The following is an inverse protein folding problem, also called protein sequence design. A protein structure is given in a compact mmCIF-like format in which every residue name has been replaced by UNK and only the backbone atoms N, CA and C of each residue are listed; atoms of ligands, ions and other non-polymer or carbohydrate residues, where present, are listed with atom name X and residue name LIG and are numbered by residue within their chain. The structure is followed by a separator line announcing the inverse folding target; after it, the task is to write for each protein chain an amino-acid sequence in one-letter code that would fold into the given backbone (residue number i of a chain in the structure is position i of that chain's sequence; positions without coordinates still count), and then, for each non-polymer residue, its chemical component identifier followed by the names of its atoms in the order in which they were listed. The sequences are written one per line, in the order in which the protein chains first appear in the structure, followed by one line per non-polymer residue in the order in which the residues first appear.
data_IF_526481512761
#
_entry.id   IF_526481512761
#
_cell.length_a   1.000
_cell.length_b   1.000
_cell.length_c   1.000
_cell.angle_alpha   90.00
_cell.angle_beta   90.00
_cell.angle_gamma   90.00
#
_symmetry.space_group_name_H-M   'P 1'
#
loop_
_entity.id
_entity.type
_entity.pdbx_description
1 polymer ?
#
# COMPACT_ATOMS: atom_id res chain seq x y z
N UNK A 1 15.81 -8.67 10.16
CA UNK A 1 15.07 -9.11 9.14
C UNK A 1 15.34 -9.37 7.95
N UNK A 2 16.10 -10.66 7.83
CA UNK A 2 16.63 -10.46 6.32
C UNK A 2 15.81 -10.83 5.28
N UNK A 3 14.52 -11.71 5.79
CA UNK A 3 13.54 -12.03 4.59
C UNK A 3 12.95 -11.65 3.49
N UNK A 4 12.46 -9.76 3.93
CA UNK A 4 11.88 -9.11 3.24
C UNK A 4 13.10 -8.48 2.14
N UNK A 5 14.21 -8.69 2.86
CA UNK A 5 15.15 -8.12 1.89
C UNK A 5 15.18 -8.96 0.30
N UNK A 6 15.49 -10.70 0.91
CA UNK A 6 15.64 -11.69 -0.39
C UNK A 6 14.60 -11.80 -1.00
N UNK A 7 13.17 -12.06 -0.41
CA UNK A 7 12.25 -12.18 -0.90
C UNK A 7 11.43 -11.47 -2.18
N UNK A 8 11.45 -10.03 -1.31
CA UNK A 8 11.13 -9.02 -2.61
C UNK A 8 11.67 -9.35 -4.07
N UNK A 9 13.42 -9.23 -4.17
CA UNK A 9 13.72 -9.44 -5.21
C UNK A 9 13.23 -10.78 -6.14
N UNK A 10 12.81 -11.58 -5.83
CA UNK A 10 12.37 -12.93 -6.07
C UNK A 10 11.18 -12.12 -7.20
N UNK A 11 9.92 -12.17 -6.87
CA UNK A 11 8.58 -11.88 -6.92
C UNK A 11 8.34 -10.39 -7.44
N UNK A 12 9.43 -9.46 -7.63
CA UNK A 12 8.71 -7.60 -7.96
C UNK A 12 8.55 -7.84 -9.73
N UNK A 13 8.37 -8.84 -10.24
CA UNK A 13 8.24 -8.86 -11.93
C UNK A 13 6.97 -9.73 -11.90
N UNK A 14 6.56 -10.81 -11.11
CA UNK A 14 5.14 -11.53 -10.89
C UNK A 14 3.84 -10.70 -10.41
N UNK A 15 3.14 -11.10 -11.33
CA UNK A 15 2.12 -10.23 -11.15
C UNK A 15 1.04 -10.92 -9.97
N UNK A 16 1.22 -12.47 -10.21
CA UNK A 16 0.89 -13.32 -8.98
C UNK A 16 0.92 -12.76 -7.77
N UNK A 17 1.99 -11.86 -7.29
CA UNK A 17 2.37 -11.98 -6.12
C UNK A 17 2.13 -9.92 -5.56
N UNK A 18 1.12 -10.14 -6.41
CA UNK A 18 0.58 -8.75 -6.44
C UNK A 18 -0.25 -7.80 -4.62
N UNK A 19 -0.79 -9.32 -4.21
CA UNK A 19 -1.32 -9.37 -2.66
C UNK A 19 0.45 -9.25 -1.55
N UNK A 20 1.18 -10.34 -2.08
CA UNK A 20 2.31 -10.20 -1.40
C UNK A 20 3.25 -8.43 -1.04
N UNK A 21 2.87 -7.94 -2.38
CA UNK A 21 3.95 -7.26 -2.18
C UNK A 21 2.96 -5.92 -1.90
N UNK A 22 1.95 -5.64 -1.50
CA UNK A 22 0.96 -5.36 -0.96
C UNK A 22 1.22 -5.17 0.76
N UNK A 23 1.20 -6.14 1.31
CA UNK A 23 1.54 -6.75 2.73
C UNK A 23 3.06 -6.07 2.80
N UNK A 24 4.29 -6.37 1.95
CA UNK A 24 5.26 -6.22 1.79
C UNK A 24 5.47 -4.20 2.50
N UNK A 25 4.34 -3.62 1.53
CA UNK A 25 4.40 -2.37 2.06
C UNK A 25 3.95 -1.53 2.75
N UNK A 26 2.83 -2.39 3.12
CA UNK A 26 2.19 -1.92 4.94
C UNK A 26 3.42 -2.15 5.64
N UNK A 27 3.59 -3.77 5.80
CA UNK A 27 5.24 -3.95 6.88
C UNK A 27 6.20 -2.35 6.45
N UNK A 28 6.09 -1.92 5.25
CA UNK A 28 7.35 -0.65 5.40
C UNK A 28 6.82 0.36 6.15
N UNK A 29 5.59 0.76 5.94
CA UNK A 29 4.66 1.68 6.77
C UNK A 29 4.94 1.62 8.31
N UNK A 30 4.65 0.14 8.54
CA UNK A 30 4.46 0.12 10.18
C UNK A 30 6.04 0.00 10.75
N UNK A 31 7.10 0.29 9.92
CA UNK A 31 8.30 -0.01 10.41
C UNK A 31 9.33 1.18 10.07
N UNK A 32 8.53 2.61 9.65
CA UNK A 32 8.94 4.04 8.93
C UNK A 32 10.16 3.40 8.40
N UNK A 33 10.09 2.57 7.08
CA UNK A 33 10.60 2.68 6.01
C UNK A 33 9.90 3.11 4.67
N UNK A 34 9.51 4.65 5.28
CA UNK A 34 8.85 5.13 3.87
C UNK A 34 9.36 5.54 2.54
N UNK A 35 10.54 6.10 2.42
CA UNK A 35 11.34 6.03 1.51
C UNK A 35 11.39 4.49 0.27
N UNK A 36 11.41 3.74 0.77
CA UNK A 36 11.37 2.25 0.54
C UNK A 36 10.23 1.93 -0.01
N UNK A 37 9.49 2.46 0.93
CA UNK A 37 7.81 2.01 0.59
C UNK A 37 7.30 2.68 -0.62
N UNK A 38 7.56 4.12 -0.83
CA UNK A 38 7.23 4.87 -1.91
C UNK A 38 7.74 4.47 -3.19
N UNK A 39 9.17 3.65 -3.12
CA UNK A 39 9.73 3.31 -4.23
C UNK A 39 9.16 1.95 -4.94
N UNK A 40 8.25 1.38 -3.86
CA UNK A 40 7.77 -0.09 -4.31
C UNK A 40 6.53 0.11 -4.59
N UNK A 41 6.01 1.30 -3.55
CA UNK A 41 4.04 1.69 -4.27
C UNK A 41 4.61 2.05 -6.23
N UNK A 42 5.50 3.08 -6.52
CA UNK A 42 6.24 3.26 -7.69
C UNK A 42 5.69 2.58 -8.78
N UNK A 43 6.82 1.27 -8.23
CA UNK A 43 7.20 0.37 -9.07
C UNK A 43 6.01 -0.19 -9.56
N UNK A 44 4.56 -0.55 -8.85
CA UNK A 44 3.68 -1.78 -8.92
C UNK A 44 2.27 -0.99 -8.80
N UNK A 45 2.27 0.22 -8.64
CA UNK A 45 1.25 1.61 -8.88
C UNK A 45 0.24 1.08 -10.15
N UNK A 46 1.02 0.82 -11.66
CA UNK A 46 0.66 0.80 -12.58
C UNK A 46 -0.30 -1.02 -12.49
N UNK A 47 0.74 -1.69 -12.12
CA UNK A 47 0.10 -3.17 -12.51
C UNK A 47 -0.97 -3.48 -11.76
N UNK A 48 -1.42 -3.01 -10.59
CA UNK A 48 -2.36 -2.84 -9.57
C UNK A 48 -3.52 -1.85 -10.53
N UNK A 49 -3.57 -1.15 -11.49
CA UNK A 49 -4.37 -0.64 -11.88
C UNK A 49 -4.78 -1.83 -13.21
N UNK A 50 -3.95 -2.14 -13.72
CA UNK A 50 -4.12 -2.77 -15.45
C UNK A 50 -4.15 -4.54 -14.56
N UNK A 51 -4.52 -5.13 -13.32
CA UNK A 51 -4.24 -6.47 -13.20
C UNK A 51 -6.47 -6.76 -13.72
N UNK A 52 -6.43 -7.88 -13.80
CA UNK A 52 -7.82 -8.73 -13.56
C UNK A 52 -8.26 -9.03 -12.64
N UNK A 53 -7.47 -9.46 -11.50
CA UNK A 53 -7.16 -10.06 -10.49
C UNK A 53 -7.86 -9.42 -9.59
N UNK A 54 -9.71 -8.81 -9.05
CA UNK A 54 -9.76 -7.86 -8.47
C UNK A 54 -9.38 -7.67 -6.99
N UNK A 55 -9.21 -9.30 -6.65
CA UNK A 55 -8.75 -9.45 -4.83
C UNK A 55 -7.28 -9.07 -4.61
N UNK A 56 -6.39 -9.13 -5.97
CA UNK A 56 -5.00 -8.79 -5.76
C UNK A 56 -5.03 -7.12 -5.86
N UNK A 57 -5.97 -6.83 -6.79
CA UNK A 57 -6.61 -5.30 -6.54
C UNK A 57 -6.63 -4.53 -5.73
N UNK A 58 -7.80 -5.51 -4.53
CA UNK A 58 -8.26 -5.02 -3.42
C UNK A 58 -7.28 -5.30 -2.10
N UNK A 59 -6.60 -5.86 -1.67
CA UNK A 59 -5.22 -6.29 -1.31
C UNK A 59 -4.32 -4.95 -1.02
N UNK A 60 -3.71 -5.35 -2.41
CA UNK A 60 -2.74 -3.75 -2.44
C UNK A 60 -3.06 -2.94 -2.52
N UNK A 61 -4.11 -2.22 -2.94
CA UNK A 61 -4.82 -0.94 -2.92
C UNK A 61 -4.87 -0.86 -0.94
N UNK A 62 -5.59 -1.80 -0.30
CA UNK A 62 -5.71 -1.65 1.01
C UNK A 62 -4.36 -1.76 2.00
N UNK A 63 -3.15 -2.55 1.79
CA UNK A 63 -2.14 -2.14 2.38
C UNK A 63 -1.32 -0.74 1.76
N UNK A 64 -1.80 -0.22 0.38
CA UNK A 64 -1.15 0.88 0.18
C UNK A 64 -1.85 1.95 1.37
N UNK A 65 -3.02 2.01 1.17
CA UNK A 65 -3.33 2.95 2.01
C UNK A 65 -3.00 2.92 3.88
N UNK A 66 -2.88 2.27 4.34
CA UNK A 66 -2.07 1.42 5.34
C UNK A 66 -0.97 1.96 5.50
N UNK A 67 0.09 1.72 4.81
CA UNK A 67 1.20 2.42 4.19
C UNK A 67 1.60 4.29 4.53
N UNK A 68 0.46 4.59 3.51
CA UNK A 68 0.20 6.04 3.42
C UNK A 68 -0.70 6.45 4.98
N UNK A 69 -1.39 6.13 5.41
CA UNK A 69 -1.58 6.53 6.71
C UNK A 69 -0.62 6.54 7.78
N UNK A 70 0.41 5.75 7.35
CA UNK A 70 1.64 5.53 8.71
C UNK A 70 2.53 6.77 8.46
N UNK A 71 2.54 7.11 6.87
CA UNK A 71 4.06 8.07 6.42
C UNK A 71 3.08 9.52 6.36
N UNK A 72 1.73 9.94 6.71
CA UNK A 72 1.06 10.65 7.51
C UNK A 72 1.34 11.14 8.30
N UNK A 73 1.05 10.17 9.33
CA UNK A 73 1.39 10.43 10.85
C UNK A 73 2.54 10.58 11.35
N UNK A 74 3.21 9.80 10.37
CA UNK A 74 5.02 10.03 10.31
C UNK A 74 5.53 11.43 10.08
N UNK A 75 4.82 12.54 9.83
CA UNK A 75 4.68 13.42 9.94
C UNK A 75 5.30 14.31 8.13
N UNK A 76 4.83 13.27 7.38
CA UNK A 76 5.04 13.67 5.88
C UNK A 76 4.02 14.28 5.36
N UNK A 77 4.26 15.82 4.87
CA UNK A 77 3.62 16.82 4.25
C UNK A 77 3.84 16.36 2.68
N UNK A 78 4.80 16.19 2.19
CA UNK A 78 4.30 16.11 0.38
C UNK A 78 5.03 14.63 0.18
N UNK A 79 4.41 14.04 -0.81
CA UNK A 79 5.02 12.68 -1.42
C UNK A 79 5.59 13.00 -2.44
N UNK A 80 6.94 12.68 -2.76
CA UNK A 80 6.82 12.58 -4.11
C UNK A 80 6.97 11.26 -4.81
N UNK A 81 6.19 10.69 -5.51
CA UNK A 81 6.47 9.23 -6.28
C UNK A 81 6.57 9.45 -7.40
N UNK A 82 7.74 8.51 -8.24
CA UNK A 82 8.04 8.25 -9.27
C UNK A 82 7.46 7.40 -9.94
N UNK A 83 5.75 7.96 -10.08
CA UNK A 83 4.57 6.84 -11.07
C UNK A 83 4.77 7.13 -12.36
N UNK A 84 4.64 6.20 -13.18
CA UNK A 84 4.63 6.53 -14.91
C UNK A 84 3.68 7.40 -14.80
N UNK A 85 4.05 8.51 -15.85
CA UNK A 85 2.65 9.27 -16.49
C UNK A 85 1.53 8.74 -16.95
N UNK A 86 1.50 7.27 -16.83
CA UNK A 86 0.32 6.78 -17.36
C UNK A 86 -0.94 6.62 -16.08
N UNK A 87 0.15 6.98 -15.26
CA UNK A 87 -0.84 6.67 -13.57
C UNK A 87 -2.06 8.13 -13.44
N UNK A 88 -2.69 7.74 -12.54
CA UNK A 88 -4.32 8.63 -12.44
C UNK A 88 -3.90 9.83 -11.57
N UNK A 89 -2.67 9.53 -11.12
CA UNK A 89 -2.28 10.24 -9.61
C UNK A 89 -0.67 10.64 -9.76
N UNK A 90 -0.71 10.50 -10.82
CA UNK A 90 1.45 10.72 -11.08
C UNK A 90 2.08 11.60 -10.72
N UNK A 91 1.28 12.95 -11.10
CA UNK A 91 2.03 14.27 -10.60
C UNK A 91 1.08 14.84 -9.34
N UNK A 92 0.01 14.14 -8.31
CA UNK A 92 -0.22 13.96 -7.19
C UNK A 92 0.92 14.23 -5.77
N UNK A 93 1.10 15.08 -5.67
CA UNK A 93 2.21 15.28 -4.38
C UNK A 93 1.27 15.42 -2.63
N UNK A 94 0.47 15.49 -2.61
CA UNK A 94 -0.42 16.02 -1.61
C UNK A 94 -0.87 14.44 -0.70
N UNK A 95 -0.91 13.87 -0.09
CA UNK A 95 -1.08 12.72 0.84
C UNK A 95 -2.43 12.58 0.79
N UNK A 96 -3.21 13.06 1.46
CA UNK A 96 -4.81 13.29 1.33
C UNK A 96 -5.57 12.87 -0.27
N UNK A 97 -5.00 13.68 -0.99
CA UNK A 97 -5.64 13.49 -2.02
C UNK A 97 -5.09 12.16 -2.78
N UNK A 98 -4.17 11.47 -2.54
CA UNK A 98 -3.66 10.14 -2.57
C UNK A 98 -4.52 9.33 -1.82
N UNK A 99 -4.81 9.70 -0.57
CA UNK A 99 -5.60 8.57 0.56
C UNK A 99 -6.51 9.10 0.06
N UNK A 100 -7.49 9.70 -0.52
CA UNK A 100 -9.12 10.22 -1.26
C UNK A 100 -9.39 8.98 -2.56
N UNK A 101 -8.20 9.21 -3.25
CA UNK A 101 -8.13 8.11 -4.25
C UNK A 101 -7.65 6.73 -4.44
N UNK A 102 -7.42 6.39 -3.06
CA UNK A 102 -6.81 4.97 -3.01
C UNK A 102 -8.24 4.51 -2.35
N UNK A 103 -9.01 5.14 -1.21
CA UNK A 103 -10.62 5.16 -0.83
C UNK A 103 -11.22 5.27 -1.98
N UNK A 104 -11.78 5.98 -3.10
CA UNK A 104 -12.18 6.00 -3.95
C UNK A 104 -12.47 4.54 -4.68
N UNK A 105 -11.17 3.60 -4.88
CA UNK A 105 -10.82 2.49 -5.51
C UNK A 105 -11.53 1.34 -4.69
N UNK A 106 -11.26 1.46 -3.48
CA UNK A 106 -11.14 0.56 -2.37
C UNK A 106 -13.14 -0.09 -2.60
N UNK A 107 -13.11 1.60 -1.88
CA UNK A 107 -15.31 1.20 -1.38
C UNK A 107 -16.06 0.16 -1.99
N UNK A 108 -15.99 0.98 -3.28
CA UNK A 108 -16.55 0.18 -4.58
C UNK A 108 -16.17 -1.40 -4.51
N UNK A 109 -15.17 -1.63 -4.53
CA UNK A 109 -14.49 -2.91 -4.49
C UNK A 109 -14.83 -3.69 -3.14
N UNK A 110 -14.88 -3.41 -2.15
CA UNK A 110 -15.31 -3.56 -0.69
C UNK A 110 -16.87 -4.03 -0.68
N UNK A 111 -17.86 -3.02 -1.50
CA UNK A 111 -19.32 -3.54 -1.39
C UNK A 111 -19.15 -4.28 -2.01
N UNK A 112 -18.50 -4.40 -3.19
CA UNK A 112 -18.96 -5.89 -4.12
C UNK A 112 -18.86 -6.78 -3.64
N UNK A 113 -17.69 -7.29 -3.13
CA UNK A 113 -17.07 -8.44 -2.50
C UNK A 113 -18.11 -9.00 -1.71
N UNK A 114 -18.03 -7.99 -0.37
CA UNK A 114 -19.00 -8.11 0.65
C UNK A 114 -20.57 -8.10 0.42
N UNK A 115 -21.31 -8.20 -0.87
CA UNK A 115 -22.22 -7.91 -1.31
C UNK A 115 -22.56 -9.42 -2.48
N UNK A 116 -21.24 -9.69 -2.66
CA UNK A 116 -21.31 -11.06 -3.42
C UNK A 116 -21.34 -12.54 -2.17
N UNK A 117 -20.15 -11.84 -1.16
CA UNK A 117 -20.68 -13.16 -0.43
C UNK A 117 -21.18 -12.97 0.77
N UNK A 118 -22.31 -12.41 0.65
CA UNK A 118 -23.10 -11.75 2.21
C UNK A 118 -22.57 -11.39 3.64
N UNK A 119 -21.58 -10.92 3.23
CA UNK A 119 -20.52 -10.76 4.38
C UNK A 119 -20.20 -9.49 4.68
N UNK A 120 -19.57 -9.01 5.71
CA UNK A 120 -19.08 -7.63 5.66
C UNK A 120 -16.89 -7.14 6.31
N UNK A 121 -16.74 -8.61 5.89
CA UNK A 121 -15.34 -8.97 6.09
C UNK A 121 -14.40 -7.58 5.10
N UNK A 122 -14.78 -7.38 3.98
CA UNK A 122 -14.24 -6.56 2.89
C UNK A 122 -13.63 -4.60 3.31
N UNK A 123 -15.57 -4.67 4.21
CA UNK A 123 -15.62 -3.21 4.71
C UNK A 123 -14.96 -3.38 5.68
N UNK A 124 -14.57 -4.50 6.56
CA UNK A 124 -14.04 -4.56 7.89
C UNK A 124 -12.17 -4.00 8.19
N UNK A 125 -12.24 -5.12 6.73
CA UNK A 125 -10.51 -4.66 6.41
C UNK A 125 -10.12 -3.24 6.14
N UNK A 126 -10.79 -2.49 5.47
CA UNK A 126 -10.92 -1.11 5.05
C UNK A 126 -10.77 -0.40 6.34
N UNK A 127 -11.63 -0.54 7.41
CA UNK A 127 -11.33 -0.26 8.64
C UNK A 127 -10.35 -0.46 9.77
N UNK A 128 -10.52 -1.77 9.49
CA UNK A 128 -8.77 -1.68 10.31
C UNK A 128 -7.79 -0.97 9.71
N UNK A 129 -7.64 -1.02 8.64
CA UNK A 129 -6.48 -0.36 7.90
C UNK A 129 -6.35 0.60 8.53
N UNK A 130 -7.20 1.81 8.72
CA UNK A 130 -7.63 2.99 8.96
C UNK A 130 -7.22 2.87 10.63
N UNK A 131 -7.90 2.43 11.41
CA UNK A 131 -7.57 2.32 12.99
C UNK A 131 -6.04 1.54 13.33
N UNK A 132 -5.38 0.48 12.47
CA UNK A 132 -3.85 0.64 12.35
C UNK A 132 -3.07 1.58 12.67
N UNK A 133 -3.60 2.56 11.56
CA UNK A 133 -2.42 3.66 11.54
C UNK A 133 -2.50 4.51 12.88
N UNK A 134 -4.19 4.68 13.45
CA UNK A 134 -4.04 5.21 14.72
C UNK A 134 -3.15 4.31 16.06
N UNK A 135 -3.35 3.27 16.39
CA UNK A 135 -2.83 2.60 17.50
C UNK A 135 -1.37 2.02 16.77
N UNK A 136 -0.90 2.15 16.07
CA UNK A 136 0.77 1.86 15.34
C UNK A 136 1.65 3.04 16.36
N UNK A 137 2.50 2.04 17.14
CA UNK A 137 3.56 2.48 17.88
C UNK A 137 4.51 2.56 16.73
N UNK A 138 5.59 3.28 16.23
CA UNK A 138 6.48 3.13 15.00
C UNK A 138 7.49 2.35 15.91
N UNK A 139 7.99 1.14 15.01
CA UNK A 139 9.18 0.30 15.67
C UNK A 139 10.28 0.30 14.05
N UNK A 140 11.13 1.88 14.14
CA UNK A 140 12.10 2.15 13.64
C UNK A 140 13.27 0.73 13.33
N UNK A 141 12.94 0.31 12.12
CA UNK A 141 14.24 -0.87 11.86
C UNK A 141 15.60 -0.37 11.61
N UNK A 142 16.35 -0.37 12.30
CA UNK A 142 17.79 0.81 12.90
C UNK A 142 18.58 -0.12 11.71
N UNK A 143 19.05 1.03 10.80
CA UNK A 143 19.84 1.05 9.62
C UNK A 143 20.88 -0.04 9.88
N UNK A 144 21.10 -0.91 8.98
CA UNK A 144 22.21 -1.52 9.09
C UNK A 144 23.30 -0.73 7.98
N UNK A 145 24.14 -0.68 8.65
CA UNK A 145 25.22 -0.33 8.55
C UNK A 145 25.85 -0.63 7.32
N UNK A 146 26.09 0.54 6.42
CA UNK A 146 26.83 -0.05 5.23
C UNK A 146 28.21 -0.37 5.25
N UNK A 147 28.43 -1.97 4.87
CA UNK A 147 29.48 -2.35 4.48
C UNK A 147 29.78 -2.73 3.29
#
# INVERSE_FOLDING_TARGET
MRHHRVGYPLVKFNADFLSDIGEHLAFLGLTQNFRRARDVFAKHANLALETKELLAQFDFHTEALTWLLCEVKGGTKTLKLNLPVTHPVHDETRPDALIAWLEGQLEPLAARFDARNGTRVFARKLEASRALAEWMTPYPMGSARAE
#
